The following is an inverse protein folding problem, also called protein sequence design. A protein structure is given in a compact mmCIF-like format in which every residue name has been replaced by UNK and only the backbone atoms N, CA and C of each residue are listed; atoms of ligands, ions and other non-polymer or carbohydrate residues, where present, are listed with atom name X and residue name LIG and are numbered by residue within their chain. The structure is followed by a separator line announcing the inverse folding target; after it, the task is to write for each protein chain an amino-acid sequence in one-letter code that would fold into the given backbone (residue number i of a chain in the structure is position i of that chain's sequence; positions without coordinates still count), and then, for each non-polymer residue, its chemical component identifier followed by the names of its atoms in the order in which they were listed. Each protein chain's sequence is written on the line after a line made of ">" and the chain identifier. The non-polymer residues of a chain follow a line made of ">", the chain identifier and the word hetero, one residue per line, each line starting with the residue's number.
data_IF_588190112094
#
_entry.id   IF_588190112094
#
_cell.length_a   1.000
_cell.length_b   1.000
_cell.length_c   1.000
_cell.angle_alpha   90.00
_cell.angle_beta   90.00
_cell.angle_gamma   90.00
#
_symmetry.space_group_name_H-M   'P 1'
#
loop_
_entity.id
_entity.type
_entity.pdbx_description
1 polymer ?
#
# COMPACT_ATOMS: atom_id res chain seq x y z
N UNK A 1 -12.38 -9.19 9.64
CA UNK A 1 -11.08 -8.35 8.69
C UNK A 1 -10.08 -9.04 8.26
N UNK A 2 -9.59 -9.51 7.41
CA UNK A 2 -8.06 -10.10 7.20
C UNK A 2 -7.04 -8.90 6.76
N UNK A 3 -5.99 -8.10 7.94
CA UNK A 3 -4.97 -7.14 7.15
C UNK A 3 -4.58 -7.66 5.73
N UNK A 4 -4.76 -6.80 4.92
CA UNK A 4 -4.00 -7.66 3.61
C UNK A 4 -2.55 -6.31 3.97
N UNK A 5 -1.65 -7.30 4.69
CA UNK A 5 0.04 -6.82 4.32
C UNK A 5 0.37 -6.58 3.68
N UNK A 6 0.64 -5.80 3.14
CA UNK A 6 1.38 -4.91 2.58
C UNK A 6 3.11 -5.33 2.84
N UNK A 7 3.88 -6.28 2.14
CA UNK A 7 5.46 -6.28 2.18
C UNK A 7 5.78 -5.81 1.66
N UNK A 8 6.50 -4.98 2.34
CA UNK A 8 7.55 -3.42 1.82
C UNK A 8 9.04 -3.42 2.52
N UNK A 9 10.01 -2.57 1.72
CA UNK A 9 11.31 -2.40 2.61
C UNK A 9 11.48 -0.86 2.46
N UNK A 10 12.52 -0.76 3.07
CA UNK A 10 13.10 0.31 2.93
C UNK A 10 14.70 0.14 1.84
N UNK A 11 14.83 0.64 1.20
CA UNK A 11 15.94 0.36 -0.22
C UNK A 11 17.03 0.78 0.43
N UNK A 12 17.32 2.32 1.36
CA UNK A 12 18.24 2.79 2.05
C UNK A 12 18.66 2.33 3.13
N UNK A 13 19.30 1.63 3.13
CA UNK A 13 19.64 0.89 4.77
C UNK A 13 20.98 1.70 5.82
N UNK A 14 21.49 2.58 5.19
CA UNK A 14 22.21 3.45 5.90
C UNK A 14 22.34 4.54 4.69
N UNK A 15 22.65 6.27 6.15
CA UNK A 15 22.69 7.07 5.66
C UNK A 15 23.18 7.90 6.07
N UNK A 16 24.81 8.82 5.82
CA UNK A 16 25.32 9.46 6.49
C UNK A 16 25.89 10.37 6.20
N UNK A 17 26.34 11.68 6.92
CA UNK A 17 26.75 12.44 6.21
C UNK A 17 28.56 12.35 6.22
N UNK A 18 28.99 12.52 5.12
CA UNK A 18 30.67 12.17 5.32
C UNK A 18 32.01 12.93 6.19
N UNK A 19 32.16 11.96 6.85
CA UNK A 19 33.66 13.05 8.04
C UNK A 19 34.61 13.13 7.37
N UNK A 20 35.09 14.08 7.32
CA UNK A 20 36.19 14.69 5.90
C UNK A 20 37.52 13.77 6.42
N UNK A 21 37.52 12.38 7.10
CA UNK A 21 38.48 11.71 7.32
C UNK A 21 38.95 10.54 7.73
N UNK A 22 37.73 9.49 7.34
CA UNK A 22 37.80 8.18 7.31
C UNK A 22 37.78 7.17 5.88
N UNK A 23 38.78 6.15 5.45
CA UNK A 23 38.55 6.23 3.99
C UNK A 23 37.65 5.23 4.06
N UNK A 24 36.69 5.32 3.06
CA UNK A 24 35.23 4.52 2.49
C UNK A 24 35.47 2.91 2.58
N UNK A 25 34.83 2.16 2.34
CA UNK A 25 34.95 0.27 2.10
C UNK A 25 34.27 0.21 1.38
N UNK A 26 34.39 -0.45 0.39
CA UNK A 26 33.52 -1.04 -0.34
C UNK A 26 32.62 -1.99 0.28
N UNK A 27 31.37 -1.53 -0.89
CA UNK A 27 30.09 -2.69 -0.50
C UNK A 27 30.29 -4.08 -0.64
N UNK A 28 29.25 -4.29 0.54
CA UNK A 28 29.24 -5.83 0.53
C UNK A 28 28.05 -6.09 -0.77
N UNK A 29 28.29 -7.45 -0.70
CA UNK A 29 27.42 -7.93 -2.10
C UNK A 29 25.95 -7.92 -1.78
N UNK A 30 25.18 -7.58 -2.53
CA UNK A 30 23.68 -7.16 -2.89
C UNK A 30 23.73 -5.94 -2.33
N UNK A 31 24.43 -4.70 -2.35
CA UNK A 31 24.19 -3.31 -1.53
C UNK A 31 25.33 -2.57 -2.62
N UNK A 32 25.27 -1.13 -2.69
CA UNK A 32 25.73 -0.43 -3.73
C UNK A 32 26.08 1.09 -2.98
N UNK A 33 27.17 1.12 -2.51
CA UNK A 33 27.30 3.06 -1.96
C UNK A 33 27.13 3.83 -3.12
N UNK A 34 26.35 4.99 -2.46
CA UNK A 34 25.57 6.21 -3.44
C UNK A 34 26.78 7.09 -2.34
N UNK A 35 27.15 7.86 -3.23
CA UNK A 35 28.47 9.16 -2.92
C UNK A 35 27.59 10.57 -3.43
N UNK A 36 26.83 11.06 -2.96
CA UNK A 36 26.31 12.25 -2.86
C UNK A 36 27.11 13.80 -3.07
N UNK A 37 27.87 14.18 -4.36
CA UNK A 37 28.45 15.58 -4.15
C UNK A 37 27.16 16.90 -3.89
N UNK A 38 27.68 17.86 -3.59
CA UNK A 38 27.79 19.11 -3.60
C UNK A 38 26.54 19.79 -4.88
N UNK A 39 27.14 19.49 -6.06
CA UNK A 39 26.57 19.56 -7.01
C UNK A 39 27.38 18.51 -8.26
N UNK A 40 26.52 18.10 -8.87
CA UNK A 40 26.58 17.42 -10.48
C UNK A 40 26.02 15.75 -9.65
N UNK A 41 26.00 14.44 -10.74
CA UNK A 41 25.65 13.48 -10.32
C UNK A 41 25.96 12.93 -9.30
N UNK A 42 25.28 11.96 -8.54
CA UNK A 42 25.67 11.11 -7.88
C UNK A 42 26.38 9.62 -8.22
N UNK A 43 27.54 9.42 -7.61
CA UNK A 43 28.63 8.05 -7.78
C UNK A 43 27.70 7.14 -7.27
N UNK A 44 27.43 6.09 -8.33
CA UNK A 44 27.36 4.50 -7.20
C UNK A 44 28.49 3.81 -7.77
N UNK A 45 29.12 3.60 -6.06
CA UNK A 45 30.12 2.23 -6.49
C UNK A 45 29.69 0.83 -5.70
N UNK A 46 29.56 -0.51 -6.64
CA UNK A 46 29.23 -1.34 -6.35
C UNK A 46 30.19 -2.32 -5.87
N UNK A 47 30.05 -3.47 -5.79
CA UNK A 47 30.38 -4.95 -4.81
C UNK A 47 31.83 -4.85 -5.43
N UNK A 48 32.88 -4.86 -5.53
CA UNK A 48 34.30 -4.88 -5.80
C UNK A 48 34.94 -4.03 -6.73
N UNK A 49 33.60 -2.80 -6.61
CA UNK A 49 34.33 -1.47 -7.41
C UNK A 49 35.74 -0.82 -6.91
N UNK A 50 36.53 -0.31 -7.13
CA UNK A 50 37.52 0.90 -6.27
C UNK A 50 36.45 1.89 -5.98
N UNK A 51 36.42 1.81 -4.53
CA UNK A 51 36.13 3.37 -3.87
C UNK A 51 36.74 4.45 -4.12
N UNK A 52 35.93 5.92 -4.51
CA UNK A 52 37.19 6.69 -5.00
C UNK A 52 38.11 7.74 -3.47
N UNK A 53 38.93 8.33 -3.58
CA UNK A 53 39.65 9.01 -2.43
C UNK A 53 38.63 9.92 -2.28
N UNK A 54 37.55 10.24 -1.44
CA UNK A 54 37.00 10.93 -0.47
C UNK A 54 37.90 11.95 0.15
N UNK A 55 38.94 12.58 0.16
CA UNK A 55 39.54 13.10 0.74
C UNK A 55 39.59 14.21 0.14
N UNK A 56 39.45 15.88 0.64
CA UNK A 56 39.06 16.76 -0.01
C UNK A 56 37.46 17.20 0.13
N UNK A 57 36.30 16.49 0.12
CA UNK A 57 35.14 16.88 0.84
C UNK A 57 34.30 17.02 -0.62
N UNK A 58 34.73 16.34 -1.65
CA UNK A 58 33.98 16.32 -2.90
C UNK A 58 32.36 16.10 -2.78
N UNK A 59 32.11 14.96 -1.85
CA UNK A 59 31.06 14.32 -1.13
C UNK A 59 30.23 14.92 0.21
N UNK A 60 29.28 15.33 0.38
CA UNK A 60 28.52 15.75 1.29
C UNK A 60 27.50 14.49 2.20
N UNK A 61 26.86 13.60 1.10
CA UNK A 61 26.49 12.81 1.40
C UNK A 61 26.76 11.34 1.03
N UNK A 62 26.50 10.34 1.93
CA UNK A 62 26.97 8.64 1.92
C UNK A 62 25.60 8.16 2.32
N UNK A 63 25.47 7.16 1.00
CA UNK A 63 24.48 5.71 1.24
C UNK A 63 24.41 4.52 1.34
N UNK A 64 24.21 3.63 1.89
CA UNK A 64 24.31 2.26 1.15
C UNK A 64 23.09 2.08 0.66
N UNK A 65 22.70 1.37 -0.13
CA UNK A 65 21.53 1.22 -0.82
C UNK A 65 21.37 -0.40 -0.92
N UNK A 66 20.39 -1.11 -0.46
CA UNK A 66 20.18 -2.37 -1.36
C UNK A 66 19.49 -2.83 -2.37
N UNK A 67 20.39 -3.72 -2.91
CA UNK A 67 20.28 -4.11 -4.26
C UNK A 67 20.25 -5.39 -4.43
N UNK A 68 20.00 -6.15 -3.59
CA UNK A 68 19.84 -7.75 -3.47
C UNK A 68 18.24 -7.51 -4.07
N UNK A 69 17.59 -9.20 -4.53
CA UNK A 69 16.56 -9.19 -4.94
C UNK A 69 15.05 -9.69 -3.47
N UNK A 70 14.04 -8.64 -3.43
CA UNK A 70 13.16 -8.44 -2.63
C UNK A 70 12.16 -8.61 -3.59
N UNK A 71 11.14 -9.50 -2.28
CA UNK A 71 9.97 -9.77 -2.70
C UNK A 71 8.74 -8.48 -2.48
N UNK A 72 8.17 -7.94 -3.20
CA UNK A 72 7.20 -7.08 -2.32
C UNK A 72 5.69 -7.48 -2.93
N UNK A 73 4.82 -7.09 -2.13
CA UNK A 73 3.38 -7.61 -2.05
C UNK A 73 2.73 -6.09 -1.70
N UNK A 74 1.29 -6.08 -2.41
CA UNK A 74 0.73 -4.84 -2.60
C UNK A 74 -0.90 -5.21 -2.55
N UNK A 75 -1.75 -4.61 -1.75
CA UNK A 75 -3.13 -4.54 -1.74
C UNK A 75 -3.80 -3.14 -2.84
N UNK A 76 -4.59 -3.78 -3.76
CA UNK A 76 -5.09 -2.70 -4.48
C UNK A 76 -6.61 -3.14 -4.35
N UNK A 77 -7.86 -1.94 -4.51
CA UNK A 77 -8.72 -1.94 -5.06
C UNK A 77 -8.94 -1.36 -6.61
N UNK A 78 -9.56 -2.26 -7.25
CA UNK A 78 -9.81 -2.18 -8.46
C UNK A 78 -11.19 -2.28 -8.92
N UNK A 79 -11.80 -1.40 -9.48
CA UNK A 79 -13.05 -1.15 -9.90
C UNK A 79 -13.23 -2.36 -11.05
N UNK A 80 -14.73 -2.65 -10.93
CA UNK A 80 -15.30 -3.44 -12.03
C UNK A 80 -15.73 -3.03 -13.04
N UNK A 81 -16.76 -3.54 -14.10
CA UNK A 81 -17.66 -2.93 -14.94
C UNK A 81 -19.18 -2.22 -14.04
N UNK A 82 -19.00 -3.04 -13.35
CA UNK A 82 -20.42 -2.82 -12.50
C UNK A 82 -20.12 -2.32 -11.29
N UNK A 83 -19.48 -2.21 -10.62
CA UNK A 83 -18.42 -1.45 -9.27
C UNK A 83 -17.24 -0.65 -9.27
N UNK A 84 -17.32 0.34 -8.55
CA UNK A 84 -15.95 1.11 -8.32
C UNK A 84 -14.70 0.03 -7.71
N UNK A 85 -15.22 -0.40 -6.55
CA UNK A 85 -14.76 -1.36 -6.00
C UNK A 85 -14.78 -2.75 -5.85
N UNK A 86 -15.25 -3.29 -6.78
CA UNK A 86 -15.60 -4.40 -7.03
C UNK A 86 -14.32 -5.75 -7.12
N UNK A 87 -13.30 -5.82 -6.98
CA UNK A 87 -12.36 -6.34 -7.03
C UNK A 87 -11.07 -5.97 -5.75
N UNK A 88 -10.43 -6.45 -5.10
CA UNK A 88 -9.48 -7.18 -3.62
C UNK A 88 -8.61 -7.41 -5.14
N UNK A 89 -7.82 -6.65 -4.96
CA UNK A 89 -6.06 -7.59 -6.14
C UNK A 89 -5.16 -7.59 -4.77
N UNK A 90 -4.79 -8.61 -4.62
CA UNK A 90 -3.19 -8.47 -4.21
C UNK A 90 -2.27 -9.27 -5.06
N UNK A 91 -1.62 -8.15 -5.29
CA UNK A 91 -0.12 -8.23 -6.22
C UNK A 91 0.54 -8.67 -5.24
N UNK A 92 1.31 -10.07 -6.18
CA UNK A 92 3.07 -10.18 -5.49
C UNK A 92 4.19 -9.92 -7.12
N UNK A 93 5.24 -9.93 -6.64
CA UNK A 93 6.00 -9.42 -7.47
C UNK A 93 7.79 -9.67 -6.91
N UNK A 94 8.72 -9.93 -7.30
CA UNK A 94 10.25 -9.75 -7.58
C UNK A 94 10.35 -8.46 -7.74
N UNK A 95 11.35 -7.30 -6.86
CA UNK A 95 11.94 -6.40 -7.34
C UNK A 95 13.41 -6.46 -6.81
N UNK A 96 14.31 -5.92 -7.74
CA UNK A 96 15.55 -5.27 -7.34
C UNK A 96 15.90 -4.25 -8.27
N UNK A 97 16.56 -3.61 -7.11
CA UNK A 97 17.47 -1.97 -7.22
C UNK A 97 18.53 -1.87 -8.77
N UNK A 98 18.24 -1.17 -9.76
CA UNK A 98 19.09 -1.44 -11.04
C UNK A 98 20.01 -0.17 -10.69
N UNK A 99 19.55 0.90 -10.56
CA UNK A 99 19.87 2.63 -10.24
C UNK A 99 20.25 2.64 -8.74
N UNK A 100 20.71 2.68 -7.88
CA UNK A 100 20.92 3.44 -6.22
C UNK A 100 20.72 4.61 -6.72
N UNK A 101 21.40 5.29 -7.44
CA UNK A 101 21.62 6.56 -7.11
C UNK A 101 20.56 7.38 -7.37
N UNK A 102 19.22 7.05 -8.57
CA UNK A 102 18.11 7.34 -8.75
C UNK A 102 16.96 7.27 -7.36
N UNK A 103 17.47 5.79 -6.65
CA UNK A 103 16.51 5.73 -5.73
C UNK A 103 17.01 6.47 -4.32
N UNK A 104 18.05 6.92 -4.06
CA UNK A 104 18.58 7.87 -3.49
C UNK A 104 18.20 9.42 -3.74
N UNK A 105 18.46 10.00 -5.09
CA UNK A 105 17.63 11.00 -5.75
C UNK A 105 16.08 11.39 -5.56
N UNK A 106 15.13 10.20 -5.56
CA UNK A 106 13.82 10.35 -5.35
C UNK A 106 13.83 10.40 -4.00
N UNK A 107 14.48 9.85 -3.32
CA UNK A 107 13.86 10.06 -1.80
C UNK A 107 13.31 8.59 -1.58
N UNK A 108 13.48 7.50 -2.52
CA UNK A 108 12.39 6.57 -2.24
C UNK A 108 12.68 5.57 -1.29
N UNK A 109 11.68 5.60 0.03
CA UNK A 109 12.18 4.69 1.37
C UNK A 109 10.97 3.45 1.87
N UNK A 110 10.05 3.77 0.44
CA UNK A 110 8.86 2.48 0.50
C UNK A 110 8.87 1.91 -0.19
N UNK A 111 9.03 0.48 -1.23
CA UNK A 111 9.74 0.30 -2.30
C UNK A 111 7.75 0.06 -2.36
N UNK A 112 7.24 -0.53 -1.70
CA UNK A 112 5.35 -0.95 -2.06
C UNK A 112 4.88 0.67 -2.31
N UNK A 113 5.32 1.40 -1.41
CA UNK A 113 4.33 2.53 -2.25
C UNK A 113 4.83 3.58 -3.12
N UNK A 114 6.07 3.23 -3.44
CA UNK A 114 6.61 3.62 -4.97
C UNK A 114 5.87 2.85 -5.88
N UNK A 115 5.40 1.83 -5.79
CA UNK A 115 4.98 0.96 -6.73
C UNK A 115 3.41 0.66 -6.89
N UNK A 116 2.87 1.40 -5.72
CA UNK A 116 1.44 0.99 -5.68
C UNK A 116 0.47 2.21 -6.75
N UNK A 117 0.54 3.56 -7.04
CA UNK A 117 0.19 4.13 -8.13
C UNK A 117 0.41 3.62 -9.13
N UNK A 118 1.46 3.44 -9.62
CA UNK A 118 1.81 2.79 -11.30
C UNK A 118 1.23 1.49 -11.55
N UNK A 119 1.21 0.75 -10.66
CA UNK A 119 0.87 -0.69 -10.62
C UNK A 119 -0.98 -0.67 -10.19
N UNK A 120 -1.58 0.15 -9.86
CA UNK A 120 -3.06 0.58 -9.69
C UNK A 120 -3.59 0.91 -10.98
N UNK A 121 -2.72 1.93 -11.64
CA UNK A 121 -3.31 2.55 -12.53
C UNK A 121 -2.98 1.77 -14.02
N UNK A 122 -2.47 0.75 -13.87
CA UNK A 122 -2.18 -0.29 -15.22
C UNK A 122 -3.32 -1.19 -14.80
N UNK A 123 -3.23 -1.92 -13.64
CA UNK A 123 -4.32 -2.66 -13.36
C UNK A 123 -5.61 -2.06 -13.54
N UNK A 124 -6.15 -1.27 -13.25
CA UNK A 124 -7.33 -0.31 -13.13
C UNK A 124 -7.85 -0.54 -14.72
N UNK A 125 -7.73 -0.22 -15.39
CA UNK A 125 -7.78 -0.26 -16.86
C UNK A 125 -8.35 -1.42 -17.61
N UNK A 126 -7.69 -2.22 -16.78
CA UNK A 126 -8.29 -3.60 -17.13
C UNK A 126 -9.01 -4.36 -16.67
N UNK A 127 -9.46 -4.44 -15.12
CA UNK A 127 -9.82 -4.42 -14.06
C UNK A 127 -11.84 -4.09 -14.68
N UNK A 128 -11.71 -2.77 -15.23
CA UNK A 128 -13.06 -1.94 -15.80
C UNK A 128 -13.75 -2.74 -17.09
N UNK A 129 -13.24 -3.73 -17.41
CA UNK A 129 -13.99 -4.46 -18.61
C UNK A 129 -14.51 -5.62 -18.18
N UNK A 130 -14.61 -6.27 -16.91
CA UNK A 130 -14.70 -7.29 -16.13
C UNK A 130 -15.83 -7.12 -14.78
N UNK A 131 -16.99 -7.72 -14.76
CA UNK A 131 -17.71 -8.22 -13.70
C UNK A 131 -17.37 -9.01 -12.58
N UNK A 132 -17.90 -8.83 -11.29
CA UNK A 132 -17.58 -9.89 -10.32
C UNK A 132 -18.12 -11.28 -10.65
N UNK A 133 -18.51 -11.83 -11.72
CA UNK A 133 -19.06 -13.01 -12.17
C UNK A 133 -18.04 -13.68 -12.76
N UNK A 134 -17.07 -12.57 -13.59
CA UNK A 134 -16.13 -13.07 -14.55
C UNK A 134 -14.49 -12.57 -13.92
N UNK A 135 -14.84 -13.33 -12.23
CA UNK A 135 -13.19 -13.25 -11.66
C UNK A 135 -11.83 -13.99 -12.36
N UNK A 136 -12.32 -15.10 -12.83
CA UNK A 136 -11.35 -15.90 -13.39
C UNK A 136 -10.54 -15.49 -14.80
N UNK A 137 -11.77 -14.45 -14.95
CA UNK A 137 -11.29 -13.58 -16.67
C UNK A 137 -10.12 -12.45 -16.25
N UNK A 138 -10.86 -12.24 -15.52
CA UNK A 138 -10.20 -11.23 -14.82
C UNK A 138 -9.07 -11.01 -14.11
N UNK A 139 -8.96 -11.98 -13.39
CA UNK A 139 -7.47 -12.53 -12.91
C UNK A 139 -6.10 -12.50 -13.61
N UNK A 140 -6.81 -13.63 -14.95
CA UNK A 140 -6.80 -13.98 -15.95
C UNK A 140 -5.55 -12.74 -16.91
N UNK A 141 -7.01 -11.70 -17.18
CA UNK A 141 -6.62 -10.76 -17.92
C UNK A 141 -4.82 -9.64 -17.12
N UNK A 142 -5.13 -9.81 -16.05
CA UNK A 142 -4.75 -8.75 -14.71
C UNK A 142 -3.08 -9.01 -15.37
N UNK A 143 -2.86 -11.03 -14.63
CA UNK A 143 -2.06 -11.82 -14.99
C UNK A 143 -1.25 -11.79 -16.53
N UNK A 144 -1.90 -11.72 -17.28
CA UNK A 144 -1.13 -10.83 -18.71
C UNK A 144 -0.59 -9.38 -18.89
N UNK A 145 -1.49 -8.55 -17.81
CA UNK A 145 -1.05 -7.46 -18.36
C UNK A 145 0.37 -6.92 -17.47
N UNK A 146 0.27 -8.00 -16.16
CA UNK A 146 1.28 -7.95 -15.61
C UNK A 146 2.77 -8.19 -15.98
N UNK A 147 2.84 -9.65 -16.72
CA UNK A 147 3.82 -9.89 -17.83
C UNK A 147 4.68 -8.65 -18.28
N UNK A 148 4.01 -7.67 -18.55
CA UNK A 148 4.60 -6.88 -19.16
C UNK A 148 4.99 -5.36 -18.40
N UNK A 149 4.94 -5.67 -17.48
CA UNK A 149 5.51 -4.44 -16.46
C UNK A 149 7.00 -4.58 -16.52
N UNK A 150 7.57 -3.53 -17.08
CA UNK A 150 8.38 -3.36 -17.20
C UNK A 150 9.05 -2.03 -15.62
N UNK A 151 9.93 -2.37 -14.89
CA UNK A 151 9.88 -1.20 -13.62
C UNK A 151 10.24 0.03 -14.50
N UNK A 152 10.30 0.96 -13.82
CA UNK A 152 11.33 1.97 -14.13
C UNK A 152 12.68 2.08 -14.59
N UNK A 153 13.25 2.57 -15.41
CA UNK A 153 14.92 1.85 -15.57
C UNK A 153 15.75 2.21 -13.98
N UNK A 154 15.24 2.61 -12.92
CA UNK A 154 15.60 2.51 -11.65
C UNK A 154 15.55 1.45 -10.81
N UNK A 155 14.20 0.35 -10.92
CA UNK A 155 14.03 -1.06 -10.28
C UNK A 155 13.88 -2.21 -11.58
N UNK A 156 14.17 -3.04 -11.15
CA UNK A 156 13.34 -4.56 -12.47
C UNK A 156 12.37 -4.89 -11.14
N UNK A 157 11.41 -4.99 -12.12
CA UNK A 157 10.22 -5.74 -11.65
C UNK A 157 9.98 -6.66 -12.57
N UNK A 158 9.41 -8.19 -11.78
CA UNK A 158 9.64 -9.97 -12.66
C UNK A 158 8.88 -10.58 -11.48
N UNK A 159 8.60 -11.77 -12.49
CA UNK A 159 7.01 -12.23 -11.62
C UNK A 159 5.95 -12.06 -11.02
N UNK A 160 5.86 -11.27 -11.58
CA UNK A 160 4.39 -10.52 -10.87
C UNK A 160 2.89 -11.14 -11.23
N UNK A 161 2.34 -11.64 -10.55
CA UNK A 161 1.11 -12.29 -10.15
C UNK A 161 0.00 -11.65 -9.35
N UNK A 162 -1.24 -11.40 -9.94
CA UNK A 162 -2.00 -10.89 -9.23
C UNK A 162 -3.17 -11.99 -8.80
N UNK A 163 -3.60 -11.80 -7.50
CA UNK A 163 -4.53 -12.78 -7.04
C UNK A 163 -5.82 -12.00 -6.97
N UNK A 164 -6.76 -12.19 -7.46
CA UNK A 164 -8.33 -11.39 -7.23
C UNK A 164 -9.26 -12.55 -5.95
N UNK A 165 -10.21 -11.29 -5.33
CA UNK A 165 -11.02 -11.42 -4.53
C UNK A 165 -12.54 -10.60 -4.63
N UNK A 166 -13.59 -11.09 -5.05
CA UNK A 166 -14.62 -10.32 -5.58
C UNK A 166 -15.10 -10.02 -4.14
N UNK A 167 -15.51 -8.37 -3.40
CA UNK A 167 -16.17 -8.40 -2.49
C UNK A 167 -17.77 -8.75 -3.05
N UNK A 168 -18.12 -9.47 -3.35
CA UNK A 168 -19.51 -9.63 -3.09
C UNK A 168 -20.42 -9.43 -2.13
N UNK A 169 -20.64 -8.51 -1.59
CA UNK A 169 -21.60 -8.61 -0.70
C UNK A 169 -22.29 -9.94 -1.09
N UNK A 170 -22.61 -11.03 0.14
CA UNK A 170 -23.63 -12.21 -0.02
C UNK A 170 -25.00 -11.84 -0.45
N UNK A 171 -26.19 -12.36 -1.01
CA UNK A 171 -27.19 -12.55 -1.33
C UNK A 171 -27.61 -11.90 0.84
N UNK A 172 -28.13 -10.98 0.83
CA UNK A 172 -28.65 -10.57 2.50
C UNK A 172 -29.75 -11.59 2.00
N UNK A 173 -29.28 -12.65 2.56
CA UNK A 173 -30.80 -13.37 2.83
C UNK A 173 -31.35 -13.00 3.94
N UNK A 174 -32.37 -11.53 3.59
CA UNK A 174 -33.59 -11.27 4.53
C UNK A 174 -34.36 -12.41 4.50
N UNK A 175 -34.29 -13.09 5.45
CA UNK A 175 -35.68 -14.37 5.81
C UNK A 175 -36.65 -14.00 6.24
N UNK A 176 -37.44 -13.42 4.92
CA UNK A 176 -38.77 -12.84 5.10
C UNK A 176 -39.93 -13.63 5.95
N UNK A 177 -39.72 -14.02 7.09
CA UNK A 177 -41.21 -14.31 7.64
C UNK A 177 -42.19 -13.68 7.33
N UNK A 178 -42.95 -14.76 6.60
CA UNK A 178 -44.11 -14.68 6.45
C UNK A 178 -44.85 -15.22 7.74
N UNK A 179 -45.33 -14.00 8.34
CA UNK A 179 -46.68 -14.46 9.54
C UNK A 179 -47.70 -13.90 7.90
N UNK A 180 -48.21 -15.57 7.99
CA UNK A 180 -49.80 -15.78 7.56
C UNK A 180 -51.04 -15.57 8.63
N UNK A 181 -51.92 -15.06 8.24
CA UNK A 181 -53.10 -15.45 9.32
C UNK A 181 -53.59 -14.20 10.26
N UNK A 182 -54.43 -13.88 10.68
CA UNK A 182 -55.73 -13.81 10.57
C UNK A 182 -56.76 -12.94 10.48
N UNK A 183 -57.64 -11.95 9.85
CA UNK A 183 -59.09 -11.82 10.36
C UNK A 183 -59.07 -10.30 10.85
N UNK A 184 -59.98 -9.50 11.05
CA UNK A 184 -61.05 -9.36 9.73
C UNK A 184 -61.97 -7.80 9.82
N UNK A 185 -62.91 -7.40 9.20
CA UNK A 185 -63.79 -6.09 9.25
C UNK A 185 -63.15 -4.75 10.17
N UNK A 186 -63.56 -3.70 8.84
CA UNK A 186 -64.03 -2.39 8.55
C UNK A 186 -63.20 -1.54 8.62
N UNK A 187 -63.77 -0.67 7.10
CA UNK A 187 -63.91 0.56 7.47
C UNK A 187 -65.02 1.46 7.42
N UNK A 188 -64.92 2.81 6.97
CA UNK A 188 -64.53 3.52 6.94
C UNK A 188 -65.03 5.08 7.66
N UNK A 189 -64.00 6.04 8.31
CA UNK A 189 -64.73 7.56 8.35
C UNK A 189 -63.27 8.59 7.91
N UNK A 190 -63.36 9.60 6.94
CA UNK A 190 -62.62 10.29 6.44
C UNK A 190 -63.01 11.88 6.97
N UNK A 191 -62.87 12.94 6.61
CA UNK A 191 -60.96 13.79 6.47
C UNK A 191 -60.67 14.73 7.33
N UNK A 192 -59.51 15.21 7.53
CA UNK A 192 -59.65 16.32 8.02
C UNK A 192 -57.63 16.62 8.45
N UNK A 193 -57.18 17.27 7.45
CA UNK A 193 -55.61 17.82 7.21
C UNK A 193 -55.94 19.42 7.94
N UNK A 194 -54.64 20.64 7.97
CA UNK A 194 -53.34 19.85 8.01
C UNK A 194 -53.03 21.16 9.18
N UNK A 195 -52.19 20.25 10.22
CA UNK A 195 -51.35 21.23 10.92
C UNK A 195 -49.46 21.22 10.91
N UNK A 196 -49.15 22.25 10.59
CA UNK A 196 -47.43 22.73 10.50
C UNK A 196 -47.03 22.60 11.88
N UNK A 197 -46.16 21.87 12.22
CA UNK A 197 -45.16 22.03 13.21
C UNK A 197 -43.47 21.93 13.18
N UNK A 198 -42.78 23.37 12.94
CA UNK A 198 -41.50 23.67 13.11
C UNK A 198 -41.28 23.02 14.00
N UNK A 199 -40.05 22.99 13.94
CA UNK A 199 -38.62 22.83 15.13
C UNK A 199 -38.27 21.37 14.82
N UNK A 200 -37.08 21.20 15.43
CA UNK A 200 -35.52 22.20 15.79
C UNK A 200 -34.45 21.02 15.31
N UNK A 201 -33.96 21.96 15.22
CA UNK A 201 -32.10 21.86 14.92
C UNK A 201 -31.49 21.31 16.28
N UNK A 202 -31.95 19.99 16.84
CA UNK A 202 -30.57 19.90 17.95
C UNK A 202 -29.24 19.01 17.75
N UNK A 203 -28.24 20.25 17.52
CA UNK A 203 -26.83 19.72 17.55
C UNK A 203 -26.84 19.03 18.73
N UNK A 204 -25.93 17.56 18.08
CA UNK A 204 -25.72 16.34 19.41
C UNK A 204 -24.23 17.21 19.48
N UNK A 205 -24.09 17.71 20.71
CA UNK A 205 -23.08 17.96 21.05
C UNK A 205 -22.28 16.85 21.32
N UNK A 206 -21.16 16.70 20.65
CA UNK A 206 -20.00 15.76 20.77
C UNK A 206 -19.81 15.67 22.20
N UNK A 207 -20.01 14.49 23.22
CA UNK A 207 -19.41 14.41 24.40
C UNK A 207 -18.53 13.54 24.72
N UNK A 208 -17.09 14.50 25.37
CA UNK A 208 -15.71 14.05 24.86
C UNK A 208 -15.58 12.99 25.67
N UNK A 209 -14.79 11.69 25.22
CA UNK A 209 -14.04 10.84 25.17
C UNK A 209 -13.64 10.80 26.62
N UNK A 210 -14.03 9.58 28.06
CA UNK A 210 -12.96 10.17 29.42
C UNK A 210 -11.52 9.89 28.47
N UNK A 211 -10.85 9.84 29.38
CA UNK A 211 -9.37 9.28 29.13
C UNK A 211 -9.07 8.15 29.41
N UNK A 212 -8.21 7.49 28.90
CA UNK A 212 -7.71 6.03 29.07
C UNK A 212 -6.87 6.05 30.14
N UNK A 213 -7.20 5.05 31.54
CA UNK A 213 -6.62 4.78 32.31
C UNK A 213 -5.40 4.80 32.37
N UNK A 214 -4.52 5.30 33.52
CA UNK A 214 -2.66 5.28 33.65
C UNK A 214 -2.80 3.77 33.77
N UNK A 215 -1.44 3.35 32.32
CA UNK A 215 -0.85 2.25 32.56
C UNK A 215 0.34 1.77 33.78
N UNK A 216 -0.74 0.54 34.25
CA UNK A 216 -0.13 -0.10 35.73
C UNK A 216 1.36 -0.59 34.91
N UNK A 217 2.50 -0.51 35.52
CA UNK A 217 3.78 -0.70 35.65
C UNK A 217 3.78 -2.58 35.68
N UNK A 218 4.56 -2.60 34.95
CA UNK A 218 4.90 -4.10 34.80
C UNK A 218 5.18 -4.66 36.25
N UNK A 219 4.97 -5.79 37.23
CA UNK A 219 5.05 -6.57 38.53
C UNK A 219 6.82 -7.16 38.19
N UNK A 220 7.89 -6.70 39.19
CA UNK A 220 8.69 -7.34 38.85
C UNK A 220 8.89 -8.87 38.75
N UNK A 221 9.66 -9.47 38.28
CA UNK A 221 10.44 -10.91 38.43
C UNK A 221 10.07 -11.67 39.50
N UNK A 222 9.20 -12.96 40.20
CA UNK A 222 10.11 -13.49 41.36
C UNK A 222 11.36 -13.61 41.41
N UNK A 223 12.36 -13.56 42.87
CA UNK A 223 13.31 -13.97 42.89
C UNK A 223 13.67 -15.58 43.23
N UNK A 224 14.92 -15.59 42.61
CA UNK A 224 15.04 -17.30 43.02
C UNK A 224 15.21 -18.05 44.87
#
# INVERSE_FOLDING_TARGET
>A
MMVTHSLTYDPVVDAKRLPRSRPLRTPPPGRALVLVPEGGPALTVRPGEPVPDVRGGAYRGMFLVDTAEHRLALGLRLPGRDAPDAFHCHVRLMCQVTDPAAIVARGIRDMSAAWHDPLHVQLRDVSRRYGTEQLREAQGALNAALRHITGAPTVRLYDARAELRSDAPGPSRVRGVRARGSGDAAEPKVPGGPEVLRGEVLARREEPLPPPPPSTPPSPPPSP
#
